data_IF_746188376145
#
_entry.id   IF_746188376145
#
_cell.length_a   1.000
_cell.length_b   1.000
_cell.length_c   1.000
_cell.angle_alpha   90.00
_cell.angle_beta   90.00
_cell.angle_gamma   90.00
#
_symmetry.space_group_name_H-M   'P 1'
#
loop_
_entity.id
_entity.type
_entity.pdbx_description
1 polymer ?
#
# COMPACT_ATOMS: atom_id res chain seq x y z
N UNK A 1 73.21 17.23 -26.85
CA UNK A 1 71.47 17.08 -27.13
C UNK A 1 71.10 16.06 -26.24
N UNK A 2 70.87 17.02 -24.79
CA UNK A 2 69.56 16.16 -23.83
C UNK A 2 69.00 15.98 -24.61
N UNK A 3 68.37 14.10 -24.74
CA UNK A 3 67.11 14.24 -25.32
C UNK A 3 65.87 13.55 -24.46
N UNK A 4 65.13 15.08 -24.25
CA UNK A 4 64.00 14.92 -23.28
C UNK A 4 63.23 13.81 -23.29
N UNK A 5 62.84 13.34 -22.10
CA UNK A 5 61.57 12.09 -22.88
C UNK A 5 60.22 13.08 -22.53
N UNK A 6 59.45 12.74 -23.78
CA UNK A 6 58.19 13.66 -23.34
C UNK A 6 56.99 13.44 -22.39
N UNK A 7 56.54 13.91 -21.60
CA UNK A 7 56.16 13.64 -20.74
C UNK A 7 54.87 12.86 -21.30
N UNK A 8 53.92 12.51 -22.44
CA UNK A 8 53.07 12.06 -22.86
C UNK A 8 53.51 10.38 -22.78
N UNK A 9 54.77 10.09 -22.54
CA UNK A 9 55.06 8.52 -22.23
C UNK A 9 54.90 8.08 -20.70
N UNK A 10 54.78 8.99 -19.93
CA UNK A 10 54.77 9.08 -18.14
C UNK A 10 53.33 9.20 -18.08
N UNK A 11 52.19 9.90 -18.54
CA UNK A 11 51.46 10.47 -18.33
C UNK A 11 50.30 10.41 -19.71
N UNK A 12 49.16 9.15 -19.60
CA UNK A 12 48.06 9.42 -20.35
C UNK A 12 47.27 9.76 -19.52
N UNK A 13 46.64 11.30 -20.02
CA UNK A 13 45.28 11.38 -19.56
C UNK A 13 44.16 11.33 -20.53
N UNK A 14 43.85 10.31 -20.09
CA UNK A 14 42.59 9.83 -20.89
C UNK A 14 41.61 10.50 -20.11
N UNK A 15 40.71 11.60 -20.91
CA UNK A 15 39.36 12.82 -20.56
C UNK A 15 38.52 11.33 -20.75
N UNK A 16 38.19 11.03 -19.58
CA UNK A 16 36.67 9.90 -19.05
C UNK A 16 35.70 11.05 -18.83
N UNK A 17 35.16 11.45 -19.99
CA UNK A 17 33.72 11.95 -19.88
C UNK A 17 33.26 11.20 -18.82
N UNK A 18 33.45 11.36 -17.45
CA UNK A 18 32.00 11.13 -16.72
C UNK A 18 31.18 11.42 -17.37
N UNK A 19 30.33 10.77 -17.94
CA UNK A 19 29.12 11.13 -18.22
C UNK A 19 28.24 11.36 -16.86
N UNK A 20 27.95 12.99 -16.93
CA UNK A 20 26.94 13.65 -16.86
C UNK A 20 25.18 13.31 -16.16
N UNK A 21 25.19 12.30 -17.10
CA UNK A 21 23.99 11.66 -17.33
C UNK A 21 24.41 10.45 -16.01
N UNK A 22 24.71 10.43 -14.80
CA UNK A 22 24.02 9.42 -13.61
C UNK A 22 22.52 9.94 -14.25
N UNK A 23 21.31 8.65 -14.30
CA UNK A 23 20.32 8.81 -14.43
C UNK A 23 19.94 9.36 -12.57
N UNK A 24 18.99 10.59 -12.95
CA UNK A 24 18.64 11.01 -11.87
C UNK A 24 18.22 9.98 -11.26
N UNK A 25 18.95 9.97 -9.75
CA UNK A 25 18.60 8.56 -8.90
C UNK A 25 17.13 8.93 -8.82
N UNK A 26 16.17 8.04 -8.77
CA UNK A 26 14.50 8.12 -8.55
C UNK A 26 14.30 8.03 -7.12
N UNK A 27 14.54 9.04 -6.69
CA UNK A 27 14.28 8.92 -5.13
C UNK A 27 12.70 8.69 -4.50
N UNK A 28 12.25 7.24 -4.98
CA UNK A 28 10.70 7.10 -4.53
C UNK A 28 10.64 7.00 -3.41
N UNK A 29 9.25 7.38 -3.03
CA UNK A 29 8.60 7.60 -1.19
C UNK A 29 7.97 6.05 -1.59
N UNK A 30 8.00 5.63 -0.13
CA UNK A 30 7.17 4.47 0.34
C UNK A 30 5.75 5.36 1.06
N UNK A 31 5.31 5.18 0.98
CA UNK A 31 3.35 5.77 1.64
C UNK A 31 3.13 4.30 2.37
N UNK A 32 3.17 4.43 3.82
CA UNK A 32 2.33 3.40 4.35
C UNK A 32 1.23 3.47 4.88
N UNK A 33 -0.33 2.73 4.30
CA UNK A 33 -1.48 3.24 4.40
C UNK A 33 -1.81 2.16 5.82
N UNK A 34 -3.14 2.78 6.47
CA UNK A 34 -3.96 1.52 7.22
C UNK A 34 -5.07 1.10 6.63
N UNK A 35 -5.26 1.69 5.34
CA UNK A 35 -6.08 1.14 4.34
C UNK A 35 -6.11 -0.28 3.64
N UNK A 36 -7.45 -1.10 4.12
CA UNK A 36 -7.35 -2.20 3.77
C UNK A 36 -7.27 -2.93 1.88
N UNK A 37 -7.29 -1.80 1.18
CA UNK A 37 -6.95 -2.09 -0.71
C UNK A 37 -5.82 -2.36 -0.73
N UNK A 38 -5.05 -2.24 -0.50
CA UNK A 38 -3.36 -2.95 -0.59
C UNK A 38 -3.51 -4.30 -0.03
N UNK A 39 -3.15 -5.15 -1.08
CA UNK A 39 -3.11 -6.77 -0.31
C UNK A 39 -1.68 -6.68 1.00
N UNK A 40 -2.22 -7.13 1.82
CA UNK A 40 -1.42 -7.97 3.38
C UNK A 40 0.30 -8.08 2.11
N UNK A 41 1.73 -8.04 2.54
CA UNK A 41 2.40 -8.52 1.89
C UNK A 41 2.98 -8.20 0.84
N UNK A 42 2.27 -6.98 0.20
CA UNK A 42 2.63 -6.47 -1.10
C UNK A 42 2.71 -5.06 -1.24
N UNK A 43 4.15 -4.87 -2.19
CA UNK A 43 3.87 -3.19 -2.35
C UNK A 43 3.99 -2.99 -3.79
N UNK A 44 2.68 -1.99 -3.92
CA UNK A 44 2.36 -2.01 -4.63
C UNK A 44 3.07 -0.24 -5.77
N UNK A 45 3.33 -0.26 -6.51
CA UNK A 45 3.97 1.14 -7.44
C UNK A 45 3.20 2.00 -8.37
N UNK A 46 3.41 3.00 -8.18
CA UNK A 46 2.29 4.18 -8.88
C UNK A 46 3.08 5.08 -9.55
N UNK A 47 2.52 5.40 -10.68
CA UNK A 47 3.73 6.00 -11.78
C UNK A 47 3.01 7.64 -11.84
N UNK A 48 1.87 7.89 -11.01
CA UNK A 48 1.29 8.78 -10.95
C UNK A 48 0.10 9.17 -9.71
N UNK A 49 -0.31 10.49 -9.02
CA UNK A 49 -1.77 10.77 -8.64
C UNK A 49 -2.92 10.01 -8.98
N UNK A 50 -3.43 10.36 -9.90
CA UNK A 50 -4.10 10.13 -10.49
C UNK A 50 -4.15 8.73 -10.97
N UNK A 51 -3.13 7.73 -11.04
CA UNK A 51 -3.39 5.73 -10.74
C UNK A 51 -3.81 5.85 -9.18
N UNK A 52 -2.79 6.34 -8.31
CA UNK A 52 -3.39 5.63 -7.30
C UNK A 52 -5.04 6.30 -6.36
N UNK A 53 -5.32 7.84 -7.41
CA UNK A 53 -6.89 8.20 -7.34
C UNK A 53 -8.09 6.52 -7.61
N UNK A 54 -7.18 6.65 -9.13
CA UNK A 54 -7.81 4.86 -9.50
C UNK A 54 -8.13 4.10 -9.12
N UNK A 55 -6.96 3.26 -8.09
CA UNK A 55 -6.83 2.10 -7.56
C UNK A 55 -7.59 2.27 -5.75
N UNK A 56 -7.37 3.82 -5.30
CA UNK A 56 -7.90 3.99 -3.90
C UNK A 56 -9.22 4.69 -3.83
N UNK A 57 -9.56 5.18 -4.63
CA UNK A 57 -11.02 6.32 -4.94
C UNK A 57 -10.29 7.76 -4.96
N UNK A 58 -10.65 8.62 -5.53
CA UNK A 58 -10.05 9.96 -5.78
C UNK A 58 -10.55 10.49 -4.69
N UNK A 59 -11.45 10.37 -3.59
CA UNK A 59 -11.07 11.06 -2.19
C UNK A 59 -10.57 10.38 -1.05
N UNK A 60 -10.10 9.68 -1.49
CA UNK A 60 -8.97 8.58 -0.14
C UNK A 60 -7.99 9.46 -0.05
N UNK A 61 -7.96 8.83 1.63
CA UNK A 61 -6.06 9.62 2.14
C UNK A 61 -5.01 9.76 1.10
N UNK A 62 -5.03 8.12 0.70
CA UNK A 62 -4.41 7.66 0.05
C UNK A 62 -3.83 8.99 -1.18
N UNK A 63 -4.75 8.99 -2.50
CA UNK A 63 -5.14 9.92 -3.15
C UNK A 63 -4.91 11.39 -3.25
N UNK A 64 -5.43 11.99 -1.82
CA UNK A 64 -4.76 12.88 -1.04
C UNK A 64 -3.35 13.03 -1.19
N UNK A 65 -2.82 12.48 -0.77
CA UNK A 65 -0.83 12.25 -0.31
C UNK A 65 -0.18 11.99 -1.33
N UNK A 66 -0.73 11.37 -2.37
CA UNK A 66 -0.20 11.26 -3.62
C UNK A 66 -0.71 12.41 -4.38
N UNK A 67 -1.38 13.17 -3.72
CA UNK A 67 -1.48 14.25 -5.36
C UNK A 67 0.03 15.46 -4.65
N UNK A 68 0.03 15.21 -3.50
CA UNK A 68 1.11 16.33 -3.00
C UNK A 68 2.09 15.69 -3.03
N UNK A 69 2.49 14.78 -2.83
CA UNK A 69 3.97 13.71 -3.36
C UNK A 69 4.21 14.09 -4.96
N UNK A 70 3.30 13.74 -5.81
CA UNK A 70 3.73 14.11 -7.00
C UNK A 70 3.65 15.25 -7.61
N UNK A 71 3.10 16.12 -6.74
CA UNK A 71 3.33 17.66 -7.00
C UNK A 71 4.75 18.52 -6.82
N UNK A 72 5.40 17.48 -6.01
CA UNK A 72 6.79 17.99 -6.13
C UNK A 72 7.39 19.12 -4.80
N UNK A 73 8.29 19.82 -4.95
CA UNK A 73 8.22 21.35 -4.28
C UNK A 73 8.12 22.29 -5.06
N UNK A 74 8.18 23.47 -5.17
CA UNK A 74 7.84 24.97 -5.65
C UNK A 74 9.65 25.09 -6.48
N UNK A 75 9.05 25.08 -7.93
CA UNK A 75 10.17 25.31 -9.19
C UNK A 75 11.05 23.78 -9.01
N UNK A 76 10.67 22.81 -8.52
CA UNK A 76 11.29 21.17 -9.12
C UNK A 76 10.40 21.21 -10.40
N UNK A 77 12.21 20.76 -11.25
CA UNK A 77 12.05 20.88 -12.42
C UNK A 77 11.82 18.82 -12.76
N UNK A 78 12.53 18.44 -11.74
CA UNK A 78 12.26 16.94 -11.64
C UNK A 78 11.14 16.53 -10.59
N UNK A 79 10.00 15.61 -11.14
CA UNK A 79 8.99 15.07 -10.41
C UNK A 79 9.20 13.90 -9.85
N UNK A 80 8.99 12.90 -9.19
CA UNK A 80 9.08 11.86 -8.54
C UNK A 80 8.71 11.07 -9.56
N UNK A 81 9.28 9.87 -9.87
CA UNK A 81 9.19 9.11 -10.77
C UNK A 81 7.67 7.78 -10.34
N UNK A 82 7.85 7.42 -9.20
CA UNK A 82 6.80 6.41 -8.35
C UNK A 82 6.60 6.76 -6.93
N UNK A 83 5.33 6.14 -6.53
CA UNK A 83 5.27 6.01 -5.30
C UNK A 83 4.88 4.78 -4.77
N UNK A 84 5.28 4.19 -3.76
CA UNK A 84 5.19 3.37 -3.33
C UNK A 84 4.51 2.86 -2.26
N UNK A 85 3.32 1.67 -2.28
CA UNK A 85 2.49 1.85 -1.24
C UNK A 85 2.32 0.32 -0.60
N UNK A 86 2.52 0.44 0.60
CA UNK A 86 2.42 -0.90 1.28
C UNK A 86 0.91 -0.67 2.64
N UNK A 87 0.43 -1.76 2.85
CA UNK A 87 -0.59 -1.70 3.99
C UNK A 87 0.15 -2.26 5.74
N UNK A 88 -0.07 -1.12 6.20
CA UNK A 88 0.72 -1.41 7.48
C UNK A 88 -0.94 -1.44 8.68
N UNK A 89 -0.86 -2.39 9.00
CA UNK A 89 -2.34 -2.79 9.28
C UNK A 89 -2.04 -2.67 10.78
N UNK A 90 -2.93 -1.62 11.57
CA UNK A 90 -3.02 -1.23 12.84
C UNK A 90 -3.92 -2.21 14.00
N UNK A 91 -4.53 -3.08 13.16
CA UNK A 91 -5.49 -4.12 13.89
C UNK A 91 -5.26 -5.50 13.23
N UNK A 92 -5.59 -6.80 13.66
CA UNK A 92 -6.15 -7.76 13.05
C UNK A 92 -7.00 -7.09 11.86
N UNK A 93 -6.69 -7.95 10.44
CA UNK A 93 -7.28 -7.46 9.42
C UNK A 93 -8.54 -9.04 8.79
N UNK A 94 -9.17 -8.80 8.14
CA UNK A 94 -9.61 -10.10 7.53
C UNK A 94 -9.34 -10.51 5.85
N UNK A 95 -9.31 -11.96 5.69
CA UNK A 95 -8.83 -11.67 4.63
C UNK A 95 -9.87 -11.46 3.62
N UNK A 96 -9.32 -11.05 1.99
CA UNK A 96 -10.52 -10.93 1.07
C UNK A 96 -10.08 -11.14 -0.37
N UNK A 97 -11.20 -11.66 -1.42
CA UNK A 97 -10.87 -11.52 -2.19
C UNK A 97 -11.57 -10.42 -2.76
N UNK A 98 -11.06 -9.95 -3.69
CA UNK A 98 -11.87 -8.83 -4.57
C UNK A 98 -11.55 -8.98 -6.54
N UNK A 99 -12.27 -8.98 -6.66
CA UNK A 99 -12.58 -9.55 -8.39
C UNK A 99 -12.11 -8.27 -9.03
N UNK A 100 -11.49 -8.56 -10.17
CA UNK A 100 -11.63 -8.06 -11.31
C UNK A 100 -12.56 -7.31 -11.50
N UNK A 101 -12.57 -5.79 -12.31
CA UNK A 101 -13.70 -5.23 -12.56
C UNK A 101 -14.69 -5.58 -13.56
N UNK A 102 -15.94 -5.70 -13.38
CA UNK A 102 -16.78 -6.07 -14.09
C UNK A 102 -17.93 -4.94 -14.74
N UNK A 103 -17.29 -3.53 -14.45
CA UNK A 103 -18.21 -2.18 -15.14
C UNK A 103 -18.16 -2.68 -16.15
N UNK A 104 -17.69 -3.20 -17.16
CA UNK A 104 -17.59 -2.85 -18.59
C UNK A 104 -19.22 -4.24 -18.39
N UNK A 105 -19.94 -4.72 -18.08
CA UNK A 105 -21.22 -4.77 -17.96
C UNK A 105 -22.11 -4.06 -17.50
N UNK A 106 -23.55 -4.12 -18.34
CA UNK A 106 -24.54 -3.75 -18.08
C UNK A 106 -25.78 -4.14 -17.13
N UNK A 107 -26.28 -3.81 -16.47
CA UNK A 107 -27.31 -4.43 -15.57
C UNK A 107 -28.11 -5.25 -16.43
N UNK A 108 -28.14 -5.70 -17.42
CA UNK A 108 -29.20 -6.25 -17.76
C UNK A 108 -28.32 -7.56 -18.30
N UNK A 109 -27.41 -7.26 -18.86
CA UNK A 109 -26.29 -8.61 -18.93
C UNK A 109 -26.08 -9.62 -17.40
N UNK A 110 -25.74 -8.43 -16.33
CA UNK A 110 -25.52 -8.94 -15.03
C UNK A 110 -26.63 -9.92 -14.65
N UNK A 111 -28.09 -9.32 -14.91
CA UNK A 111 -29.35 -9.92 -14.77
C UNK A 111 -29.35 -11.23 -15.18
N UNK A 112 -28.59 -11.42 -17.02
CA UNK A 112 -28.85 -12.32 -17.39
C UNK A 112 -27.93 -13.66 -17.25
N UNK A 113 -26.89 -13.14 -15.99
CA UNK A 113 -26.07 -14.45 -15.19
C UNK A 113 -26.94 -15.63 -14.33
N UNK A 114 -26.29 -16.64 -14.26
CA UNK A 114 -27.06 -17.96 -13.62
C UNK A 114 -25.68 -18.91 -13.20
N UNK A 115 -25.63 -19.74 -12.03
CA UNK A 115 -24.57 -20.71 -12.18
C UNK A 115 -24.51 -20.47 -10.58
N UNK A 116 -23.08 -21.42 -10.26
CA UNK A 116 -22.43 -21.78 -9.02
C UNK A 116 -21.57 -21.15 -8.42
N UNK A 117 -20.85 -20.82 -7.45
CA UNK A 117 -19.81 -20.11 -6.58
C UNK A 117 -19.35 -21.28 -5.75
N UNK A 118 -17.65 -21.76 -5.88
CA UNK A 118 -17.34 -22.08 -4.57
C UNK A 118 -16.33 -21.89 -3.87
N UNK A 119 -15.84 -21.27 -3.31
CA UNK A 119 -14.88 -20.67 -2.41
C UNK A 119 -14.39 -21.14 -1.44
N UNK A 120 -13.36 -20.92 -0.90
CA UNK A 120 -12.54 -21.58 0.68
C UNK A 120 -12.16 -20.29 1.33
N UNK A 121 -12.90 -20.16 2.52
CA UNK A 121 -12.41 -19.07 3.52
C UNK A 121 -12.03 -20.14 4.80
N UNK A 122 -10.93 -19.45 5.16
CA UNK A 122 -11.02 -20.39 6.94
C UNK A 122 -10.45 -21.64 7.13
N UNK A 123 -9.91 -22.28 5.70
CA UNK A 123 -9.73 -23.40 5.70
C UNK A 123 -11.10 -24.27 5.37
N UNK A 124 -12.13 -23.65 5.70
CA UNK A 124 -13.65 -24.34 4.68
C UNK A 124 -14.35 -24.38 3.48
N UNK A 125 -14.22 -24.97 2.99
CA UNK A 125 -15.17 -25.10 1.81
C UNK A 125 -16.47 -24.60 1.64
N UNK A 126 -17.04 -23.81 0.83
CA UNK A 126 -18.46 -23.21 0.67
C UNK A 126 -18.80 -23.42 -0.55
N UNK A 127 -19.90 -23.62 -0.85
CA UNK A 127 -20.41 -23.96 -2.23
C UNK A 127 -21.84 -23.65 -2.33
N UNK A 128 -21.86 -22.46 -3.09
CA UNK A 128 -23.12 -22.20 -3.17
C UNK A 128 -24.66 -22.76 -3.92
N UNK A 129 -25.43 -22.47 -3.65
CA UNK A 129 -27.00 -23.18 -4.24
C UNK A 129 -26.64 -22.53 -5.76
N UNK A 130 -27.35 -22.78 -6.92
CA UNK A 130 -27.77 -22.06 -7.89
C UNK A 130 -27.82 -20.43 -7.71
N UNK A 131 -27.36 -19.46 -8.07
CA UNK A 131 -27.54 -18.13 -7.92
C UNK A 131 -27.66 -17.55 -9.33
N UNK A 132 -28.97 -16.87 -9.40
CA UNK A 132 -29.68 -16.26 -10.28
C UNK A 132 -29.69 -15.20 -10.27
N UNK A 133 -29.28 -14.03 -10.49
CA UNK A 133 -29.07 -12.69 -10.98
C UNK A 133 -30.18 -11.78 -11.38
N UNK A 134 -31.49 -12.78 -12.26
CA UNK A 134 -32.37 -11.78 -12.94
C UNK A 134 -33.15 -10.72 -11.90
N UNK A 135 -33.16 -11.05 -10.19
CA UNK A 135 -33.86 -9.88 -9.64
C UNK A 135 -32.99 -8.92 -9.20
N UNK A 136 -31.66 -8.68 -9.92
CA UNK A 136 -31.08 -7.75 -9.45
C UNK A 136 -31.38 -6.42 -9.46
N UNK A 137 -31.37 -5.39 -8.62
CA UNK A 137 -31.40 -3.72 -9.09
C UNK A 137 -30.27 -3.53 -8.98
N UNK A 138 -29.06 -3.70 -8.83
CA UNK A 138 -27.98 -3.02 -9.01
C UNK A 138 -27.00 -4.08 -8.88
N UNK A 139 -25.64 -3.51 -8.69
CA UNK A 139 -24.80 -4.27 -8.52
C UNK A 139 -24.73 -4.85 -7.01
N UNK A 140 -24.65 -3.84 -6.40
CA UNK A 140 -24.52 -3.96 -4.85
C UNK A 140 -26.24 -5.03 -4.57
N UNK A 141 -27.30 -4.86 -4.98
CA UNK A 141 -28.13 -5.91 -4.36
C UNK A 141 -28.18 -7.08 -5.17
N UNK A 142 -26.95 -7.05 -6.10
CA UNK A 142 -26.48 -8.71 -6.45
C UNK A 142 -25.41 -9.26 -6.03
N UNK A 143 -24.33 -8.17 -5.29
CA UNK A 143 -23.75 -9.25 -3.92
C UNK A 143 -24.73 -9.66 -3.03
N UNK A 144 -25.67 -9.14 -2.47
CA UNK A 144 -26.88 -9.47 -1.50
C UNK A 144 -27.36 -10.85 -1.78
N UNK A 145 -27.50 -11.10 -3.18
CA UNK A 145 -28.10 -12.78 -4.25
C UNK A 145 -27.42 -13.17 -3.63
N UNK A 146 -25.74 -12.94 -4.37
CA UNK A 146 -24.69 -13.98 -4.53
C UNK A 146 -24.76 -14.48 -2.92
N UNK A 147 -24.34 -13.41 -2.03
CA UNK A 147 -24.00 -13.93 -0.82
C UNK A 147 -25.06 -14.44 -0.15
N UNK A 148 -26.58 -14.73 -0.37
CA UNK A 148 -27.75 -15.52 0.07
C UNK A 148 -27.85 -16.89 -0.52
N UNK A 149 -27.07 -17.13 -1.45
CA UNK A 149 -27.30 -18.30 -2.07
C UNK A 149 -26.01 -19.19 -1.26
N UNK A 150 -25.31 -19.15 -0.51
CA UNK A 150 -24.76 -19.77 0.29
C UNK A 150 -25.35 -19.91 1.93
N UNK A 151 -24.95 -21.28 2.13
CA UNK A 151 -25.32 -21.54 3.40
C UNK A 151 -24.29 -21.58 4.55
N UNK A 152 -25.17 -20.37 5.40
CA UNK A 152 -24.26 -20.22 6.49
C UNK A 152 -22.60 -19.72 5.82
N UNK A 153 -22.52 -18.80 5.68
CA UNK A 153 -21.70 -17.80 4.92
C UNK A 153 -20.28 -17.60 5.67
N UNK A 154 -19.55 -18.18 5.77
CA UNK A 154 -18.35 -17.37 7.02
C UNK A 154 -17.98 -16.28 6.53
N UNK A 155 -18.45 -15.66 5.56
CA UNK A 155 -17.85 -14.42 4.49
C UNK A 155 -18.74 -13.25 4.65
N UNK A 156 -18.72 -12.13 4.17
CA UNK A 156 -19.82 -11.43 3.36
C UNK A 156 -19.42 -10.65 2.00
N UNK A 157 -20.05 -10.61 1.09
CA UNK A 157 -20.16 -10.31 -0.12
C UNK A 157 -20.83 -8.87 -0.23
N UNK A 158 -19.61 -8.01 -1.01
CA UNK A 158 -19.78 -6.79 -1.38
C UNK A 158 -19.82 -6.09 -2.65
N UNK A 159 -20.31 -4.97 -3.45
CA UNK A 159 -19.61 -4.79 -4.73
C UNK A 159 -19.00 -2.89 -4.10
N UNK A 160 -17.73 -3.17 -4.67
CA UNK A 160 -16.77 -2.15 -4.56
C UNK A 160 -16.74 -0.99 -6.16
N UNK A 161 -17.34 0.07 -5.36
CA UNK A 161 -17.85 0.83 -6.72
C UNK A 161 -16.64 1.64 -7.31
N UNK A 162 -15.48 1.50 -6.24
CA UNK A 162 -14.31 2.08 -6.86
C UNK A 162 -13.56 0.91 -7.95
N UNK A 163 -13.48 -0.12 -7.68
CA UNK A 163 -12.58 -0.98 -8.30
C UNK A 163 -13.97 -1.49 -9.84
N UNK A 164 -15.23 -1.38 -9.23
CA UNK A 164 -16.00 -2.04 -9.90
C UNK A 164 -16.14 -3.29 -9.96
N UNK A 165 -15.95 -4.34 -8.71
CA UNK A 165 -15.70 -5.16 -8.57
C UNK A 165 -16.68 -5.94 -7.43
N UNK A 166 -17.07 -7.36 -7.17
CA UNK A 166 -17.05 -7.85 -6.23
C UNK A 166 -16.09 -8.28 -5.23
N UNK A 167 -16.19 -7.98 -3.91
CA UNK A 167 -15.69 -8.39 -3.05
C UNK A 167 -15.92 -9.63 -1.98
N UNK A 168 -15.16 -10.29 -1.56
CA UNK A 168 -15.51 -11.36 -0.86
C UNK A 168 -14.68 -11.27 0.61
N UNK A 169 -15.28 -10.69 1.82
CA UNK A 169 -14.67 -10.75 2.73
C UNK A 169 -14.54 -11.66 4.04
N UNK A 170 -13.58 -12.77 4.94
CA UNK A 170 -14.04 -13.48 5.58
C UNK A 170 -14.28 -12.55 6.53
N UNK A 171 -15.38 -13.32 7.64
CA UNK A 171 -15.77 -12.97 8.70
C UNK A 171 -14.55 -12.85 10.52
N UNK A 172 -13.77 -14.01 10.56
CA UNK A 172 -12.96 -13.86 10.89
C UNK A 172 -11.26 -12.72 10.38
N UNK A 173 -10.87 -12.55 11.59
CA UNK A 173 -9.69 -11.98 11.26
C UNK A 173 -8.04 -12.21 11.82
N UNK A 174 -7.26 -11.76 11.55
CA UNK A 174 -5.84 -12.43 12.17
C UNK A 174 -5.41 -13.29 11.17
N UNK A 175 -4.38 -14.09 11.27
CA UNK A 175 -3.59 -15.09 10.65
C UNK A 175 -4.45 -15.86 10.56
N UNK A 176 -5.24 -16.24 11.01
CA UNK A 176 -6.13 -17.43 10.89
C UNK A 176 -7.45 -17.31 9.97
N UNK A 177 -7.36 -15.71 9.04
CA UNK A 177 -8.42 -15.85 8.54
C UNK A 177 -7.42 -15.85 6.94
N UNK A 178 -8.32 -16.43 6.01
CA UNK A 178 -8.00 -17.04 4.92
C UNK A 178 -8.94 -17.06 3.92
N UNK A 179 -8.87 -17.02 2.35
CA UNK A 179 -9.70 -17.09 1.31
C UNK A 179 -8.87 -17.20 0.38
N UNK A 180 -9.42 -18.44 -0.95
CA UNK A 180 -8.80 -18.28 -2.09
C UNK A 180 -10.01 -17.29 -3.19
N UNK A 181 -9.13 -17.87 -4.53
CA UNK A 181 -10.09 -17.59 -5.72
C UNK A 181 -11.02 -18.08 -5.97
N UNK A 182 -11.97 -17.70 -6.42
CA UNK A 182 -13.43 -18.79 -6.71
C UNK A 182 -13.41 -19.52 -7.57
N UNK A 183 -14.05 -20.55 -7.92
CA UNK A 183 -14.16 -21.45 -8.80
C UNK A 183 -15.83 -21.86 -9.10
N UNK A 184 -16.22 -22.43 -9.89
CA UNK A 184 -17.90 -22.75 -10.30
C UNK A 184 -17.98 -21.81 -11.88
N UNK A 185 -19.21 -22.32 -12.18
CA UNK A 185 -19.46 -21.69 -13.25
C UNK A 185 -20.13 -20.19 -13.29
N UNK A 186 -20.01 -19.44 -12.58
CA UNK A 186 -20.12 -17.78 -12.21
C UNK A 186 -18.70 -16.63 -12.08
N UNK A 187 -17.78 -17.76 -11.62
CA UNK A 187 -16.26 -17.64 -11.28
C UNK A 187 -15.90 -16.56 -12.34
N UNK A 188 -16.02 -16.82 -13.70
CA UNK A 188 -14.86 -16.32 -14.85
C UNK A 188 -15.94 -15.04 -14.95
N UNK A 189 -17.59 -15.14 -14.91
CA UNK A 189 -18.31 -13.85 -15.77
C UNK A 189 -18.23 -12.68 -14.66
N UNK A 190 -18.11 -13.58 -13.29
CA UNK A 190 -17.57 -12.57 -12.20
C UNK A 190 -16.07 -11.71 -12.19
N UNK A 191 -15.63 -12.41 -12.81
CA UNK A 191 -14.27 -11.94 -12.77
C UNK A 191 -13.27 -12.13 -11.34
N UNK A 192 -14.05 -13.21 -10.90
CA UNK A 192 -13.47 -13.95 -9.62
C UNK A 192 -12.25 -14.76 -9.54
N UNK A 193 -11.69 -15.07 -10.66
CA UNK A 193 -10.34 -16.13 -10.75
C UNK A 193 -9.55 -15.27 -10.79
N UNK A 194 -7.99 -16.16 -10.48
CA UNK A 194 -7.05 -15.37 -10.45
C UNK A 194 -6.22 -14.89 -12.32
N UNK A 195 -7.03 -15.92 -13.16
CA UNK A 195 -6.57 -16.04 -14.30
C UNK A 195 -7.61 -14.60 -15.16
N UNK A 196 -8.65 -14.01 -14.51
CA UNK A 196 -9.29 -12.94 -14.56
C UNK A 196 -8.68 -11.86 -14.25
N UNK A 197 -7.72 -11.89 -13.50
CA UNK A 197 -7.19 -10.38 -12.57
C UNK A 197 -7.80 -10.37 -11.27
N UNK A 198 -8.54 -11.04 -10.95
CA UNK A 198 -8.65 -11.05 -8.94
C UNK A 198 -7.44 -11.24 -8.53
N UNK A 199 -7.87 -10.53 -7.14
CA UNK A 199 -6.71 -10.36 -5.97
C UNK A 199 -7.29 -10.77 -4.54
N UNK A 200 -6.30 -11.63 -4.14
CA UNK A 200 -6.62 -12.16 -2.69
C UNK A 200 -5.73 -11.12 -1.90
N UNK A 201 -6.15 -11.06 -0.68
CA UNK A 201 -5.00 -10.58 0.63
C UNK A 201 -5.60 -11.94 1.46
N UNK A 202 -4.71 -12.28 2.31
CA UNK A 202 -5.25 -12.80 3.15
C UNK A 202 -4.91 -12.04 4.67
N UNK A 203 -5.59 -12.51 5.56
CA UNK A 203 -5.52 -11.96 6.93
C UNK A 203 -4.32 -11.61 7.53
N UNK A 204 -4.11 -11.21 8.35
CA UNK A 204 -3.06 -10.43 9.26
C UNK A 204 -3.03 -10.25 11.05
N UNK A 205 -1.98 -10.37 11.47
CA UNK A 205 -2.37 -10.02 12.78
C UNK A 205 -1.66 -8.23 12.99
N UNK A 206 -2.44 -7.22 13.66
CA UNK A 206 -1.52 -6.21 13.89
C UNK A 206 0.05 -6.39 13.46
N UNK A 207 0.29 -5.43 12.62
CA UNK A 207 1.53 -4.90 12.36
C UNK A 207 2.73 -4.75 13.71
N UNK A 208 3.89 -4.93 13.54
CA UNK A 208 5.06 -4.03 14.52
C UNK A 208 5.99 -3.77 13.41
N UNK A 209 6.06 -2.37 13.79
CA UNK A 209 7.25 -1.38 12.85
C UNK A 209 8.28 -2.17 12.16
N UNK A 210 9.16 -2.70 13.07
CA UNK A 210 10.68 -3.06 12.74
C UNK A 210 10.63 -4.34 12.09
N UNK A 211 9.74 -5.18 12.29
CA UNK A 211 8.89 -6.88 11.71
C UNK A 211 8.55 -6.41 10.44
N UNK A 212 7.54 -5.58 9.83
CA UNK A 212 6.83 -5.00 9.48
C UNK A 212 7.89 -4.12 8.19
N UNK A 213 8.72 -3.14 8.54
CA UNK A 213 9.76 -2.62 7.55
C UNK A 213 10.89 -3.57 7.03
N UNK A 214 11.14 -4.43 8.24
CA UNK A 214 12.07 -5.42 7.52
C UNK A 214 11.55 -6.33 6.36
N UNK A 215 10.20 -7.05 6.44
CA UNK A 215 9.14 -7.69 5.33
C UNK A 215 9.27 -6.79 4.23
N UNK A 216 8.86 -5.38 4.10
CA UNK A 216 8.76 -4.63 2.77
C UNK A 216 10.22 -4.34 2.18
N UNK A 217 11.17 -4.42 2.89
CA UNK A 217 12.60 -4.39 2.10
C UNK A 217 12.76 -5.68 2.02
N UNK A 218 12.87 -6.73 2.17
CA UNK A 218 12.78 -8.05 1.81
C UNK A 218 11.96 -8.13 0.18
N UNK A 219 11.21 -7.38 0.21
CA UNK A 219 10.11 -7.35 -1.21
C UNK A 219 11.08 -6.31 -2.17
N UNK A 220 10.79 -5.09 -1.79
CA UNK A 220 11.76 -4.13 -2.39
C UNK A 220 12.49 -3.32 -1.73
N UNK A 221 13.81 -2.23 -2.51
CA UNK A 221 14.01 -1.51 -1.82
C UNK A 221 14.16 -0.23 -2.86
N UNK A 222 13.82 0.05 -3.16
CA UNK A 222 13.42 0.72 -4.84
C UNK A 222 12.96 2.05 -4.31
N UNK A 223 13.07 2.58 -3.13
CA UNK A 223 12.16 3.54 -2.30
C UNK A 223 13.60 4.22 -1.01
N UNK A 224 13.35 5.62 -1.14
CA UNK A 224 14.76 6.34 -0.75
C UNK A 224 14.00 6.73 0.57
N UNK A 225 12.81 7.38 0.77
CA UNK A 225 12.17 7.60 2.16
C UNK A 225 10.70 6.89 2.26
N UNK A 226 10.08 6.96 3.32
CA UNK A 226 8.89 6.61 3.63
C UNK A 226 8.10 7.57 4.81
N UNK A 227 6.54 7.53 4.66
CA UNK A 227 5.92 8.11 5.99
C UNK A 227 4.78 7.28 5.72
N UNK A 228 4.35 7.52 6.81
CA UNK A 228 2.92 6.99 7.13
C UNK A 228 1.00 8.22 6.88
N UNK A 229 0.14 7.46 6.01
CA UNK A 229 -0.28 8.64 6.02
C UNK A 229 -1.79 8.31 6.69
N UNK A 230 -1.43 8.35 8.38
CA UNK A 230 -2.04 7.82 9.25
C UNK A 230 -1.33 8.36 10.60
N UNK A 231 -1.82 8.63 12.12
CA UNK A 231 -1.06 8.36 13.00
C UNK A 231 -1.42 7.09 13.31
N UNK A 232 0.46 6.55 13.50
CA UNK A 232 0.61 5.21 13.80
C UNK A 232 -0.20 4.96 15.29
N UNK A 233 0.21 5.73 16.16
CA UNK A 233 -0.15 5.73 17.73
C UNK A 233 -1.44 6.02 18.17
N UNK A 234 -2.57 6.46 16.78
CA UNK A 234 -3.57 6.79 16.56
C UNK A 234 -4.01 7.92 18.10
N UNK A 235 -3.41 9.14 17.92
CA UNK A 235 -3.28 10.00 19.01
C UNK A 235 -2.46 10.44 20.55
N UNK A 236 -2.15 8.80 20.47
CA UNK A 236 -1.69 8.19 21.88
C UNK A 236 -0.42 7.83 22.13
N UNK A 237 0.27 8.45 22.63
CA UNK A 237 1.81 8.67 22.73
C UNK A 237 2.80 8.24 21.18
N UNK A 238 3.74 7.79 21.55
CA UNK A 238 4.30 7.87 20.31
C UNK A 238 5.50 6.77 20.04
N UNK A 239 4.96 5.40 20.55
CA UNK A 239 5.76 4.36 20.66
C UNK A 239 5.67 4.01 19.38
N UNK A 240 4.89 3.68 18.24
CA UNK A 240 4.94 3.10 17.09
C UNK A 240 6.10 4.24 16.18
N UNK A 241 5.64 5.02 16.29
CA UNK A 241 6.42 6.59 15.48
C UNK A 241 8.13 6.24 15.73
N UNK A 242 8.51 6.05 17.60
CA UNK A 242 9.75 6.15 17.75
C UNK A 242 10.29 4.65 17.79
N UNK A 243 9.44 3.51 17.03
CA UNK A 243 9.89 2.15 16.43
C UNK A 243 10.01 2.55 14.98
N UNK A 244 9.40 3.22 14.36
CA UNK A 244 9.48 3.26 12.93
C UNK A 244 11.39 4.18 13.24
N UNK A 245 11.49 4.81 13.46
CA UNK A 245 12.76 5.87 13.14
C UNK A 245 14.01 4.72 14.34
N UNK A 246 13.74 4.21 15.01
CA UNK A 246 14.70 3.44 15.85
C UNK A 246 14.95 2.15 14.61
N UNK A 247 14.37 1.31 13.89
CA UNK A 247 14.45 0.73 12.93
C UNK A 247 14.69 1.14 12.09
N UNK A 248 14.82 2.50 11.26
CA UNK A 248 15.43 3.44 10.69
C UNK A 248 17.03 3.73 10.91
N UNK A 249 16.98 3.98 12.04
CA UNK A 249 18.47 4.35 12.58
C UNK A 249 19.45 3.06 12.19
N UNK A 250 18.79 1.83 12.41
CA UNK A 250 19.53 0.46 12.03
C UNK A 250 20.30 0.59 11.10
N UNK A 251 19.45 1.20 9.70
CA UNK A 251 19.74 0.87 8.78
C UNK A 251 20.85 1.83 7.97
N UNK A 252 21.73 2.23 8.31
CA UNK A 252 23.09 2.95 7.99
C UNK A 252 22.64 4.52 7.19
N UNK A 253 21.51 5.05 7.73
CA UNK A 253 21.03 6.53 6.70
C UNK A 253 20.94 6.02 5.57
N UNK A 254 20.60 4.58 4.66
CA UNK A 254 19.98 4.20 3.73
C UNK A 254 18.28 4.95 3.19
N UNK A 255 17.84 5.07 4.30
CA UNK A 255 16.61 5.34 4.08
C UNK A 255 16.01 6.76 5.06
N UNK A 256 14.97 7.59 4.50
CA UNK A 256 14.24 8.95 5.48
C UNK A 256 13.12 8.39 5.84
N UNK A 257 12.80 8.13 7.07
CA UNK A 257 11.65 8.67 8.11
C UNK A 257 11.12 9.81 7.78
N UNK A 258 10.14 9.85 7.19
CA UNK A 258 9.66 11.47 7.25
C UNK A 258 8.30 11.12 8.33
N UNK A 259 8.42 11.42 9.65
CA UNK A 259 7.59 11.45 10.60
C UNK A 259 6.60 12.47 11.04
N UNK A 260 5.19 12.66 11.16
CA UNK A 260 4.60 14.20 11.72
C UNK A 260 3.65 13.58 12.99
N UNK A 261 3.71 14.96 13.43
CA UNK A 261 2.65 14.80 14.60
C UNK A 261 2.00 16.31 14.39
N UNK A 262 1.35 16.14 15.15
CA UNK A 262 0.35 17.35 15.12
C UNK A 262 0.38 18.19 16.94
N UNK A 263 1.24 17.56 17.52
CA UNK A 263 1.95 18.17 18.94
C UNK A 263 2.84 19.20 18.84
N UNK A 264 2.22 20.61 18.71
CA UNK A 264 2.77 21.70 18.52
C UNK A 264 3.82 22.16 20.09
N UNK A 265 4.26 20.74 20.69
CA UNK A 265 5.41 21.28 21.81
C UNK A 265 6.60 21.00 21.23
N UNK A 266 7.20 20.31 20.52
CA UNK A 266 8.16 20.45 19.81
C UNK A 266 8.59 22.09 19.70
N UNK A 267 7.88 23.11 18.98
CA UNK A 267 8.18 24.01 18.38
C UNK A 267 8.50 25.26 19.79
N UNK A 268 7.96 25.01 20.68
CA UNK A 268 7.84 25.54 22.23
C UNK A 268 9.36 25.60 22.14
N UNK A 269 9.86 26.68 23.47
CA UNK A 269 10.65 26.63 24.24
C UNK A 269 11.81 25.76 25.23
N UNK A 270 10.21 25.08 25.98
CA UNK A 270 10.49 24.02 26.84
C UNK A 270 9.61 22.99 26.03
N UNK A 271 9.74 21.84 25.33
CA UNK A 271 9.18 20.70 24.89
C UNK A 271 8.29 19.46 25.69
N UNK A 272 7.75 19.67 25.82
CA UNK A 272 7.37 18.19 26.84
C UNK A 272 7.79 16.73 26.40
N UNK A 273 8.79 16.23 27.58
CA UNK A 273 9.12 15.10 27.97
C UNK A 273 8.66 14.09 27.18
N UNK A 274 7.23 13.94 27.16
CA UNK A 274 6.63 12.73 26.10
C UNK A 274 6.27 13.15 24.42
N UNK A 275 6.77 14.87 23.59
CA UNK A 275 6.50 14.86 22.44
C UNK A 275 7.71 13.42 21.83
N UNK A 276 7.47 13.63 20.90
CA UNK A 276 8.09 12.79 19.17
C UNK A 276 9.96 13.74 19.11
N UNK A 277 9.63 15.25 19.48
CA UNK A 277 10.40 15.67 18.90
C UNK A 277 11.45 15.43 20.12
N UNK A 278 11.01 15.31 21.22
CA UNK A 278 11.88 15.34 22.35
C UNK A 278 12.31 13.63 22.16
N UNK A 279 11.54 13.09 22.45
CA UNK A 279 12.36 11.43 22.59
C UNK A 279 13.21 11.49 21.49
N UNK A 280 12.88 11.33 19.83
CA UNK A 280 13.73 11.53 18.94
C UNK A 280 15.13 12.33 19.33
N UNK A 281 15.30 13.42 20.07
CA UNK A 281 16.58 13.74 20.07
C UNK A 281 17.41 13.00 21.47
N UNK A 282 16.27 12.49 22.85
CA UNK A 282 16.99 11.56 23.61
C UNK A 282 17.37 10.58 22.97
N UNK A 283 16.95 9.69 22.04
CA UNK A 283 17.18 8.45 21.12
C UNK A 283 17.89 8.08 20.24
N UNK A 284 18.95 10.02 20.03
CA UNK A 284 20.25 9.83 18.95
C UNK A 284 20.07 9.10 17.77
N UNK A 285 18.59 8.96 17.52
CA UNK A 285 18.23 8.38 16.13
C UNK A 285 18.48 9.53 15.09
N UNK A 286 19.15 8.60 13.69
CA UNK A 286 19.11 9.26 12.32
C UNK A 286 18.54 8.79 11.32
N UNK A 287 18.53 9.41 10.57
CA UNK A 287 17.47 9.33 9.40
C UNK A 287 16.11 9.71 9.43
N UNK A 288 16.11 10.14 10.43
CA UNK A 288 14.36 10.32 11.02
C UNK A 288 14.10 12.30 10.83
N UNK A 289 13.45 12.56 10.21
CA UNK A 289 12.94 13.88 10.27
C UNK A 289 11.45 13.96 11.07
N UNK A 290 11.13 14.88 11.56
CA UNK A 290 9.61 15.43 12.29
C UNK A 290 9.48 16.57 11.39
N UNK A 291 8.33 16.46 10.92
CA UNK A 291 6.96 17.67 10.28
C UNK A 291 6.15 17.65 11.48
N UNK A 292 5.77 19.10 11.88
CA UNK A 292 4.60 19.66 12.30
C UNK A 292 3.95 19.78 11.62
N UNK A 293 2.81 18.98 11.31
CA UNK A 293 1.62 18.60 10.40
C UNK A 293 0.06 19.49 11.95
N UNK A 294 -0.33 20.76 11.28
CA UNK A 294 -1.34 21.11 12.68
C UNK A 294 -2.23 20.76 11.92
N UNK A 295 -3.08 20.11 13.01
CA UNK A 295 -4.73 20.01 12.79
C UNK A 295 -5.65 20.88 12.23
#
# INVERSE_FOLDING_TARGET
MTKSIPASYFVSIVPGVISAGGSALDLNGLMLTNGTRTPIGSVLSFASAAAVATYYGASSTEATAAAVYFAGFDNSNVKPGALLVAQYNTANVAAYLRGASVSSLTLAQLQALTGTLIITTDGTQKTSGTITLSGATSFSNAATIIQAAFTTPNFTVSYDSVSGAFVFTSNTTGASSTITYCTGTLADALNLRLADGAVTSQGAVTAVPGTFMTAITGITQDWASFFTSFDPDNGSGNTLKLAFANWNNTQGNRYAYIAWDTDASPTTTVPATTSLGYLLSQSSVSGTSLIYAPA
#
